data_IF_022326510230
#
_entry.id   IF_022326510230
#
_cell.length_a   1.000
_cell.length_b   1.000
_cell.length_c   1.000
_cell.angle_alpha   90.00
_cell.angle_beta   90.00
_cell.angle_gamma   90.00
#
_symmetry.space_group_name_H-M   'P 1'
#
loop_
_entity.id
_entity.type
_entity.pdbx_description
1 polymer ?
#
# COMPACT_ATOMS: atom_id res chain seq x y z
N UNK A 1 5.62 -10.93 0.67
CA UNK A 1 5.00 -11.34 1.37
C UNK A 1 4.40 -9.42 1.96
N UNK A 2 3.34 -9.27 2.04
CA UNK A 2 3.03 -7.79 2.27
C UNK A 2 3.39 -7.45 3.66
N UNK A 3 4.05 -6.50 4.59
CA UNK A 3 4.24 -6.07 5.73
C UNK A 3 3.66 -4.43 6.02
N UNK A 4 3.69 -4.01 7.52
CA UNK A 4 3.29 -2.66 7.79
C UNK A 4 4.35 -1.81 6.84
N UNK A 5 3.60 -0.48 6.91
CA UNK A 5 4.61 0.02 6.29
C UNK A 5 5.63 0.90 7.24
N UNK A 6 6.67 1.41 7.36
CA UNK A 6 8.03 1.68 7.54
C UNK A 6 9.26 1.04 7.41
N UNK A 7 10.11 1.53 6.97
CA UNK A 7 11.56 0.85 6.50
C UNK A 7 11.99 -0.36 7.53
N UNK A 8 12.19 0.13 8.65
CA UNK A 8 12.10 -0.61 9.86
C UNK A 8 11.46 -1.75 10.17
N UNK A 9 10.23 -1.99 10.17
CA UNK A 9 8.97 -2.50 10.40
C UNK A 9 9.37 -3.88 9.20
N UNK A 10 9.84 -3.09 7.52
CA UNK A 10 9.85 -4.19 5.92
C UNK A 10 11.19 -4.78 6.76
N UNK A 11 12.75 -4.24 7.37
CA UNK A 11 13.68 -4.78 7.44
C UNK A 11 13.52 -6.03 8.48
N UNK A 12 13.18 -5.57 9.70
CA UNK A 12 13.48 -6.80 10.48
C UNK A 12 12.39 -7.55 10.56
N UNK A 13 11.03 -7.39 9.74
CA UNK A 13 10.46 -8.81 8.91
C UNK A 13 10.87 -9.60 8.21
N UNK A 14 11.76 -8.61 7.17
CA UNK A 14 12.62 -9.87 6.08
C UNK A 14 13.65 -10.12 7.51
N UNK A 15 14.61 -10.09 8.23
CA UNK A 15 15.35 -10.74 9.11
C UNK A 15 14.53 -11.94 10.03
N UNK A 16 13.05 -11.73 10.14
CA UNK A 16 12.57 -12.73 10.94
C UNK A 16 12.18 -13.63 9.93
N UNK A 17 12.26 -13.21 8.93
CA UNK A 17 11.92 -14.28 8.22
C UNK A 17 12.72 -15.43 7.46
N UNK A 18 14.07 -14.70 7.25
CA UNK A 18 15.07 -15.12 7.24
C UNK A 18 15.62 -16.65 8.51
N UNK A 19 15.34 -15.92 9.62
CA UNK A 19 15.82 -16.57 11.10
C UNK A 19 14.69 -17.50 10.99
N UNK A 20 13.72 -17.89 10.77
CA UNK A 20 12.70 -18.80 10.74
C UNK A 20 13.03 -19.69 9.72
N UNK A 21 13.78 -19.64 8.57
CA UNK A 21 14.26 -20.67 7.57
C UNK A 21 13.55 -20.05 6.01
N UNK A 22 12.36 -19.31 6.46
CA UNK A 22 11.76 -18.12 4.67
C UNK A 22 13.03 -17.55 4.06
N UNK A 23 13.04 -17.96 2.77
CA UNK A 23 14.02 -17.02 2.24
C UNK A 23 13.60 -15.28 2.22
N UNK A 24 13.75 -14.93 2.66
CA UNK A 24 13.94 -13.27 2.28
C UNK A 24 14.82 -12.20 1.78
N UNK A 25 15.54 -12.23 0.82
CA UNK A 25 16.79 -11.93 0.10
C UNK A 25 16.04 -9.83 0.05
N UNK A 26 15.66 -9.64 -0.03
CA UNK A 26 15.18 -8.65 0.24
C UNK A 26 13.90 -8.00 0.43
N UNK A 27 14.37 -6.40 1.43
CA UNK A 27 13.24 -5.84 1.85
C UNK A 27 13.12 -4.75 1.39
N UNK A 28 11.81 -3.98 0.96
CA UNK A 28 11.59 -3.07 -0.01
C UNK A 28 10.33 -2.13 0.53
N UNK A 29 10.68 -0.71 0.69
CA UNK A 29 9.24 -0.26 0.36
C UNK A 29 9.21 0.99 -0.58
N UNK A 30 7.45 0.99 -0.89
CA UNK A 30 7.25 1.91 -1.91
C UNK A 30 7.48 3.58 -1.97
N UNK A 31 8.33 3.74 -0.94
CA UNK A 31 8.91 5.37 -0.78
C UNK A 31 10.60 4.53 -1.47
N UNK A 32 10.96 3.75 -1.87
CA UNK A 32 12.31 3.50 -2.06
C UNK A 32 13.18 3.23 -1.03
N UNK A 33 13.31 2.96 0.09
CA UNK A 33 14.02 2.40 1.46
C UNK A 33 13.71 1.23 0.82
N UNK A 34 15.14 0.41 0.89
CA UNK A 34 15.44 -0.90 0.46
C UNK A 34 16.45 -1.61 0.98
N UNK A 35 17.01 -2.68 2.07
CA UNK A 35 17.66 -3.40 2.27
C UNK A 35 17.67 -5.08 1.89
N UNK A 36 18.86 -5.00 1.08
CA UNK A 36 19.40 -6.49 0.96
C UNK A 36 20.16 -6.97 1.67
N UNK A 37 19.45 -8.59 1.89
CA UNK A 37 20.42 -9.74 2.76
C UNK A 37 22.00 -9.84 2.98
N UNK A 38 22.72 -9.38 1.36
CA UNK A 38 24.13 -9.73 1.41
C UNK A 38 24.57 -8.17 1.73
N UNK A 39 23.52 -6.87 1.88
CA UNK A 39 24.06 -5.73 2.31
C UNK A 39 23.42 -5.86 3.57
N UNK A 40 24.07 -6.79 4.88
CA UNK A 40 23.34 -6.74 5.89
C UNK A 40 21.96 -6.25 6.64
N UNK A 41 21.74 -6.40 5.25
CA UNK A 41 20.13 -5.37 5.71
C UNK A 41 20.12 -3.91 6.32
N UNK A 42 21.27 -3.50 5.64
CA UNK A 42 21.63 -1.94 5.92
C UNK A 42 20.31 -1.35 4.83
N UNK A 43 19.98 -0.53 5.07
CA UNK A 43 18.33 0.57 4.52
C UNK A 43 19.65 1.83 3.47
N UNK A 44 19.91 1.08 2.31
CA UNK A 44 21.50 1.65 1.21
C UNK A 44 20.40 1.78 -0.11
N UNK A 45 20.57 2.89 -0.37
CA UNK A 45 19.73 3.34 -1.49
C UNK A 45 21.17 3.46 -3.08
N UNK A 46 21.84 3.93 -1.93
CA UNK A 46 23.26 3.69 -3.31
C UNK A 46 23.85 2.04 -3.75
N UNK A 47 24.08 1.51 -2.54
CA UNK A 47 23.78 -0.34 -3.18
C UNK A 47 22.62 -0.70 -3.73
N UNK A 48 21.23 0.01 -3.92
CA UNK A 48 20.42 -0.53 -4.25
C UNK A 48 20.42 0.45 -6.05
N UNK A 49 21.15 1.51 -6.21
CA UNK A 49 21.59 2.07 -7.71
C UNK A 49 22.64 1.11 -8.18
N UNK A 50 23.28 0.72 -7.57
CA UNK A 50 24.51 0.13 -8.30
C UNK A 50 24.20 -0.96 -8.73
N UNK A 51 22.98 -2.06 -7.99
CA UNK A 51 22.22 -3.16 -8.53
C UNK A 51 21.56 -2.84 -9.36
N UNK A 52 21.17 -1.84 -9.74
CA UNK A 52 20.23 -1.75 -10.44
C UNK A 52 20.62 -1.27 -12.38
N UNK A 53 22.16 -0.62 -11.95
CA UNK A 53 22.73 -0.26 -13.09
C UNK A 53 23.46 -1.58 -13.31
N UNK A 54 23.93 -2.52 -12.78
CA UNK A 54 24.47 -3.80 -13.01
C UNK A 54 23.57 -5.00 -13.81
N UNK A 55 22.10 -4.80 -13.15
CA UNK A 55 21.07 -5.48 -14.01
C UNK A 55 20.68 -4.87 -15.16
N UNK A 56 20.74 -3.46 -15.57
CA UNK A 56 20.42 -2.48 -16.68
C UNK A 56 21.89 -2.98 -17.74
N UNK A 57 22.98 -2.93 -16.95
CA UNK A 57 24.27 -3.61 -18.00
C UNK A 57 23.79 -4.53 -18.74
N UNK A 58 23.36 -6.01 -17.69
CA UNK A 58 23.71 -7.11 -17.87
C UNK A 58 21.83 -7.36 -19.33
N UNK A 59 20.66 -6.79 -18.93
CA UNK A 59 19.81 -7.15 -19.98
C UNK A 59 20.45 -6.21 -21.68
N UNK A 60 20.96 -5.18 -21.84
CA UNK A 60 21.83 -4.75 -22.50
C UNK A 60 22.46 -5.69 -23.03
N UNK A 61 23.53 -6.36 -22.60
CA UNK A 61 24.25 -7.70 -23.18
C UNK A 61 22.90 -8.47 -23.85
N UNK A 62 22.04 -8.69 -23.57
CA UNK A 62 21.07 -9.68 -23.67
C UNK A 62 20.52 -8.63 -24.73
N UNK A 63 20.38 -7.93 -25.57
CA UNK A 63 19.59 -7.04 -26.55
C UNK A 63 18.21 -6.55 -26.00
N UNK A 64 18.37 -6.33 -24.80
CA UNK A 64 17.07 -6.26 -23.96
C UNK A 64 16.82 -4.71 -22.65
N UNK A 65 16.58 -4.61 -21.62
CA UNK A 65 16.61 -3.27 -21.54
C UNK A 65 15.55 -3.63 -20.15
N UNK A 66 15.85 -2.44 -18.84
CA UNK A 66 15.32 -2.80 -17.66
C UNK A 66 13.33 -2.91 -17.61
N UNK A 67 12.93 -2.14 -18.80
CA UNK A 67 11.66 -1.93 -18.85
C UNK A 67 10.81 -2.95 -19.21
N UNK A 68 11.66 -4.34 -20.20
CA UNK A 68 11.02 -5.45 -20.35
C UNK A 68 11.22 -6.42 -19.44
N UNK A 69 12.02 -6.00 -18.04
CA UNK A 69 11.19 -7.36 -16.97
C UNK A 69 10.14 -6.48 -16.10
N UNK A 70 9.42 -5.90 -16.71
CA UNK A 70 8.35 -5.19 -15.77
C UNK A 70 7.25 -5.35 -16.59
N UNK A 71 7.02 -5.23 -18.22
CA UNK A 71 6.70 -4.71 -19.24
C UNK A 71 5.24 -6.33 -19.08
N UNK A 72 5.17 -7.13 -18.60
CA UNK A 72 4.13 -7.71 -18.53
C UNK A 72 2.82 -7.63 -17.11
N UNK A 73 3.50 -6.75 -16.19
CA UNK A 73 2.70 -6.23 -15.35
C UNK A 73 1.64 -5.14 -15.61
N UNK A 74 0.51 -5.01 -15.68
CA UNK A 74 -0.80 -4.24 -16.15
C UNK A 74 -0.39 -3.06 -14.99
N UNK A 75 -0.32 -1.76 -15.93
CA UNK A 75 -0.30 -0.37 -14.81
C UNK A 75 -2.05 -0.28 -14.96
N UNK A 76 -2.46 -0.13 -13.19
CA UNK A 76 -3.74 0.80 -13.07
C UNK A 76 -3.97 1.67 -13.69
N UNK A 77 -5.79 1.43 -14.39
CA UNK A 77 -5.88 2.59 -15.42
C UNK A 77 -6.83 3.43 -14.36
N UNK A 78 -7.15 3.28 -13.03
CA UNK A 78 -7.79 3.97 -11.91
C UNK A 78 -6.59 3.93 -10.82
N UNK A 79 -6.61 5.22 -10.74
CA UNK A 79 -5.57 5.25 -9.10
C UNK A 79 -5.71 6.44 -8.05
N UNK A 80 -6.06 6.44 -6.95
CA UNK A 80 -7.00 7.07 -5.99
C UNK A 80 -5.72 6.72 -4.97
N UNK A 81 -5.35 8.27 -4.02
CA UNK A 81 -4.91 8.50 -3.47
C UNK A 81 -5.48 9.86 -2.41
N UNK A 82 -6.23 9.66 -1.19
CA UNK A 82 -6.79 10.77 -0.54
C UNK A 82 -6.56 10.57 0.95
N UNK A 83 -6.03 12.14 1.30
CA UNK A 83 -5.19 12.32 2.88
C UNK A 83 -6.43 12.64 3.38
N UNK A 84 -7.48 12.10 4.40
CA UNK A 84 -8.34 12.92 4.57
C UNK A 84 -8.55 13.36 6.59
N UNK A 85 -8.05 14.59 6.46
CA UNK A 85 -8.04 14.81 7.65
C UNK A 85 -9.31 14.39 8.99
N UNK A 86 -8.88 13.98 9.78
CA UNK A 86 -10.08 14.12 10.89
C UNK A 86 -10.20 15.12 11.96
N UNK A 87 -11.08 15.85 11.99
CA UNK A 87 -11.11 17.29 12.69
C UNK A 87 -11.59 17.22 14.00
N UNK A 88 -11.50 15.90 14.47
CA UNK A 88 -12.10 15.25 15.76
C UNK A 88 -10.87 15.33 16.76
N UNK A 89 -11.25 15.49 18.29
CA UNK A 89 -9.60 15.81 19.15
C UNK A 89 -9.21 14.11 19.21
N UNK A 90 -10.11 13.00 19.45
CA UNK A 90 -9.55 11.74 19.68
C UNK A 90 -9.85 10.94 18.04
N UNK A 91 -9.07 11.81 17.74
CA UNK A 91 -8.67 11.14 15.69
C UNK A 91 -8.29 9.70 16.07
N UNK A 92 -7.74 9.08 16.81
CA UNK A 92 -7.36 7.64 16.51
C UNK A 92 -8.95 6.74 16.83
N UNK A 93 -9.40 7.32 18.13
CA UNK A 93 -11.01 6.29 18.20
C UNK A 93 -11.74 6.76 17.01
N UNK A 94 -12.01 8.07 16.65
CA UNK A 94 -12.58 8.57 15.38
C UNK A 94 -12.31 7.52 13.80
N UNK A 95 -11.15 7.54 13.44
CA UNK A 95 -10.68 6.86 12.64
C UNK A 95 -10.96 5.35 12.70
N UNK A 96 -10.94 4.51 13.67
CA UNK A 96 -11.17 3.28 13.98
C UNK A 96 -12.65 3.19 13.55
N UNK A 97 -13.23 4.16 14.41
CA UNK A 97 -14.31 3.40 13.73
C UNK A 97 -15.31 4.15 12.63
N UNK A 98 -14.31 4.78 11.64
CA UNK A 98 -14.80 5.09 10.47
C UNK A 98 -14.15 3.38 9.87
N UNK A 99 -13.30 3.53 10.40
CA UNK A 99 -12.97 1.74 9.30
C UNK A 99 -13.65 0.75 9.75
N UNK A 100 -14.11 0.79 10.61
CA UNK A 100 -15.97 -0.34 11.38
C UNK A 100 -16.55 -0.34 10.75
N UNK A 101 -17.27 1.07 10.27
CA UNK A 101 -18.20 1.16 9.39
C UNK A 101 -18.09 1.20 8.00
N UNK A 102 -16.98 1.41 7.59
CA UNK A 102 -16.49 0.82 6.53
C UNK A 102 -16.86 -0.68 6.10
N UNK A 103 -15.90 -1.45 6.75
CA UNK A 103 -15.91 -3.06 6.99
C UNK A 103 -17.32 -3.49 7.29
N UNK A 104 -17.95 -3.03 7.89
CA UNK A 104 -19.50 -3.33 7.92
C UNK A 104 -20.72 -2.65 6.53
N UNK A 105 -20.27 -1.79 6.12
CA UNK A 105 -21.12 -1.73 4.90
C UNK A 105 -20.76 -2.80 3.74
N UNK A 106 -19.29 -2.88 2.96
CA UNK A 106 -18.55 -4.03 2.18
C UNK A 106 -19.08 -4.93 2.81
N UNK A 107 -19.78 -5.52 3.88
CA UNK A 107 -19.80 -7.14 4.03
C UNK A 107 -21.41 -7.16 4.15
N UNK A 108 -21.43 -6.02 3.32
CA UNK A 108 -23.35 -6.61 2.75
C UNK A 108 -23.14 -6.87 1.40
N UNK A 109 -22.36 -7.01 0.39
CA UNK A 109 -22.11 -7.73 -0.75
C UNK A 109 -20.81 -8.48 -0.70
N UNK A 110 -20.82 -9.27 -1.48
CA UNK A 110 -19.96 -10.61 -2.53
C UNK A 110 -19.17 -9.77 -2.64
N UNK A 111 -18.99 -8.82 -3.65
CA UNK A 111 -18.33 -8.15 -4.44
C UNK A 111 -17.15 -7.65 -3.53
N UNK A 112 -16.87 -7.71 -2.70
CA UNK A 112 -15.55 -6.81 -1.62
C UNK A 112 -15.25 -8.10 -0.99
N UNK A 113 -13.97 -7.86 -0.79
CA UNK A 113 -13.51 -8.97 -0.12
C UNK A 113 -12.68 -8.47 1.23
N UNK A 114 -12.98 -8.50 2.32
CA UNK A 114 -11.96 -7.86 3.28
C UNK A 114 -10.83 -8.57 3.96
N UNK A 115 -9.49 -8.26 3.49
CA UNK A 115 -8.76 -9.58 4.09
C UNK A 115 -8.17 -9.37 5.50
N UNK A 116 -8.10 -10.44 6.11
CA UNK A 116 -7.83 -10.64 7.21
C UNK A 116 -7.08 -12.26 7.33
N UNK A 117 -5.84 -11.82 8.19
CA UNK A 117 -5.63 -11.01 9.05
C UNK A 117 -5.03 -10.13 8.29
N UNK A 118 -5.00 -8.98 8.47
CA UNK A 118 -4.21 -7.41 8.35
C UNK A 118 -2.98 -7.01 8.87
N UNK A 119 -1.89 -6.67 8.14
CA UNK A 119 -0.70 -5.78 9.24
C UNK A 119 -0.98 -4.60 9.38
N UNK A 120 -1.85 -3.70 8.56
CA UNK A 120 -2.05 -2.39 8.77
C UNK A 120 -3.75 -2.21 8.14
N UNK A 121 -4.46 -1.48 8.96
CA UNK A 121 -5.66 -0.74 8.81
C UNK A 121 -6.37 -1.61 7.68
N UNK A 122 -7.57 -1.34 6.99
CA UNK A 122 -8.30 -2.45 6.36
C UNK A 122 -7.94 -2.48 4.84
N UNK A 123 -7.82 -3.79 4.41
CA UNK A 123 -7.66 -3.88 3.05
C UNK A 123 -9.52 -5.17 2.49
N UNK A 124 -8.93 -4.12 1.07
CA UNK A 124 -10.65 -5.11 0.66
C UNK A 124 -9.88 -4.89 -1.06
N UNK A 125 -10.31 -6.17 -1.44
CA UNK A 125 -10.12 -6.59 -2.97
C UNK A 125 -11.30 -6.85 -3.44
N UNK A 126 -11.31 -6.36 -4.58
CA UNK A 126 -12.34 -6.15 -5.69
C UNK A 126 -12.14 -7.02 -7.09
N UNK A 127 -13.35 -7.10 -7.93
CA UNK A 127 -12.58 -7.34 -9.06
C UNK A 127 -11.95 -6.18 -10.11
N UNK A 128 -10.55 -7.00 -10.42
CA UNK A 128 -9.37 -5.81 -11.05
C UNK A 128 -8.94 -4.82 -10.18
N UNK A 129 -8.96 -4.95 -8.83
CA UNK A 129 -8.46 -3.97 -8.06
C UNK A 129 -8.33 -3.87 -6.48
N UNK A 130 -8.27 -3.11 -5.85
CA UNK A 130 -7.98 -3.09 -4.61
C UNK A 130 -8.29 -1.57 -3.73
N UNK A 131 -8.17 -1.72 -2.08
CA UNK A 131 -8.42 -1.03 -1.65
C UNK A 131 -7.46 -0.80 -0.48
N UNK A 132 -6.72 -0.15 0.43
CA UNK A 132 -6.33 0.33 1.43
C UNK A 132 -6.75 1.47 2.61
N UNK A 133 -7.58 1.43 3.39
CA UNK A 133 -7.75 2.67 4.04
C UNK A 133 -7.16 2.23 5.66
N UNK A 134 -6.26 3.10 5.99
CA UNK A 134 -5.39 3.06 7.26
C UNK A 134 -5.70 4.70 7.77
N UNK A 135 -4.83 4.53 9.58
CA UNK A 135 -4.61 6.00 9.71
C UNK A 135 -3.29 6.09 9.67
N UNK A 136 -3.03 7.44 9.62
CA UNK A 136 -1.40 8.19 9.45
C UNK A 136 -0.67 7.75 10.38
N UNK A 137 0.20 7.17 10.98
CA UNK A 137 1.37 7.14 11.63
C UNK A 137 1.57 7.91 12.68
N UNK A 138 1.69 9.61 12.14
CA UNK A 138 2.38 10.89 12.75
C UNK A 138 0.97 11.85 12.76
N UNK A 139 -0.03 11.77 11.95
CA UNK A 139 -1.02 12.93 11.74
C UNK A 139 -2.20 12.18 11.75
N UNK A 140 -3.35 13.26 12.40
CA UNK A 140 -4.38 12.74 11.88
C UNK A 140 -5.57 12.78 10.89
N UNK A 141 -4.86 11.84 9.91
CA UNK A 141 -5.28 11.49 8.56
C UNK A 141 -5.64 10.08 8.58
N UNK A 142 -6.60 10.24 7.72
CA UNK A 142 -7.25 8.79 7.20
C UNK A 142 -6.65 9.02 5.87
N UNK A 143 -6.04 7.38 5.67
CA UNK A 143 -5.33 7.78 4.08
C UNK A 143 -5.87 6.03 3.18
N UNK A 144 -5.98 6.67 1.95
CA UNK A 144 -6.79 5.52 1.18
C UNK A 144 -6.28 5.52 -0.28
N UNK A 145 -5.84 4.10 -0.15
CA UNK A 145 -5.24 4.36 -1.27
C UNK A 145 -6.06 3.44 -2.31
N UNK A 146 -6.61 3.37 -3.42
CA UNK A 146 -6.76 2.45 -4.11
C UNK A 146 -6.23 2.55 -5.65
N UNK A 147 -6.39 0.81 -6.19
CA UNK A 147 -6.43 0.76 -7.49
C UNK A 147 -6.89 0.05 -8.37
N UNK A 148 -7.33 0.14 -9.75
CA UNK A 148 -8.08 -0.46 -10.04
C UNK A 148 -7.54 -1.00 -11.68
N UNK A 149 -7.42 -2.06 -12.48
CA UNK A 149 -6.96 -1.73 -13.69
C UNK A 149 -8.08 -1.51 -15.03
N UNK A 150 -9.33 -0.78 -14.24
CA UNK A 150 -10.52 -0.77 -14.95
C UNK A 150 -10.43 0.64 -14.62
N UNK A 151 -10.90 1.51 -16.05
CA UNK A 151 -11.12 2.91 -16.08
C UNK A 151 -12.63 2.93 -15.28
N UNK A 152 -12.37 4.07 -14.09
CA UNK A 152 -13.40 4.21 -13.12
C UNK A 152 -13.47 3.45 -11.93
N UNK A 153 -12.69 2.23 -11.74
CA UNK A 153 -13.06 1.09 -11.55
C UNK A 153 -13.16 0.79 -9.96
N UNK A 154 -12.47 2.49 -9.19
CA UNK A 154 -12.95 2.58 -7.72
C UNK A 154 -13.78 3.66 -7.76
N UNK A 155 -14.79 3.77 -8.28
CA UNK A 155 -15.58 4.96 -8.01
C UNK A 155 -17.24 4.77 -6.88
N UNK A 156 -17.43 3.20 -7.39
CA UNK A 156 -18.42 2.35 -6.88
C UNK A 156 -17.96 2.33 -5.28
N UNK A 157 -16.68 1.80 -4.95
CA UNK A 157 -16.49 1.11 -3.79
C UNK A 157 -16.54 2.55 -2.89
N UNK A 158 -15.41 3.91 -3.65
CA UNK A 158 -15.58 5.21 -2.88
C UNK A 158 -16.88 5.61 -2.40
N UNK A 159 -17.97 5.55 -3.65
CA UNK A 159 -19.22 5.94 -3.47
C UNK A 159 -19.80 5.23 -1.90
N UNK A 160 -19.76 4.03 -2.07
CA UNK A 160 -20.24 3.40 -0.98
C UNK A 160 -19.54 3.68 0.71
N UNK A 161 -17.80 3.92 0.37
CA UNK A 161 -17.71 4.48 1.73
C UNK A 161 -17.74 5.80 2.16
N UNK A 162 -17.96 6.85 1.08
CA UNK A 162 -18.19 8.29 1.87
C UNK A 162 -18.80 8.65 2.74
N UNK A 163 -20.21 7.84 2.59
CA UNK A 163 -21.26 8.29 3.85
C UNK A 163 -20.56 7.65 5.24
N UNK A 164 -19.73 6.63 5.31
CA UNK A 164 -19.11 6.15 6.76
C UNK A 164 -17.81 7.60 7.06
N UNK A 165 -17.40 8.01 6.13
CA UNK A 165 -15.87 9.21 6.17
C UNK A 165 -17.00 10.27 6.43
N UNK A 166 -17.70 11.29 6.22
CA UNK A 166 -18.57 12.06 6.28
C UNK A 166 -19.00 12.13 7.92
N UNK A 167 -19.57 11.24 7.97
CA UNK A 167 -20.56 10.97 9.41
C UNK A 167 -19.48 10.36 10.45
N UNK A 168 -18.19 9.91 10.12
CA UNK A 168 -16.76 9.63 11.19
C UNK A 168 -16.32 11.33 10.99
N UNK A 169 -16.62 12.30 10.74
CA UNK A 169 -15.98 13.78 10.36
C UNK A 169 -15.01 13.51 9.60
N UNK A 170 -14.29 13.15 8.92
CA UNK A 170 -12.88 13.03 8.02
C UNK A 170 -13.59 13.90 6.85
N UNK A 171 -12.80 14.85 6.31
CA UNK A 171 -12.57 16.01 5.75
C UNK A 171 -12.24 15.47 4.41
N UNK A 172 -13.54 15.44 3.85
CA UNK A 172 -13.30 14.45 2.00
C UNK A 172 -13.37 15.66 1.40
N UNK A 173 -13.04 17.16 1.47
CA UNK A 173 -12.59 18.19 0.88
C UNK A 173 -11.32 18.14 0.46
N UNK A 174 -10.72 17.56 1.55
CA UNK A 174 -9.58 17.31 1.51
C UNK A 174 -8.84 16.45 0.96
N UNK A 175 -8.66 16.30 -0.64
CA UNK A 175 -8.12 15.62 -1.16
C UNK A 175 -6.62 16.06 -2.03
N UNK A 176 -6.13 15.35 -1.37
CA UNK A 176 -4.35 15.41 -1.94
C UNK A 176 -4.19 14.36 -3.58
N UNK A 177 -3.94 14.64 -4.44
CA UNK A 177 -3.71 14.01 -5.38
C UNK A 177 -2.30 14.47 -5.32
N UNK A 178 -1.49 12.92 -5.34
CA UNK A 178 -0.26 12.91 -5.77
C UNK A 178 -0.24 11.93 -6.99
#
# INVERSE_FOLDING_TARGET
MRYRRGYRNVIDKSKQLNESGSASPLAIETSGHCAFKNNYFLDDGAYLAAMLIVLAAKQKEENSNIKALIANYPEPKDKRNYRLKITVRDYVEAGTKIQEACKNILKTTDKYKIITPTCEGTRIEFPNGWMLIRMSLHEPLLVINAESYEESGCDELIGLITPCLEKGRADTSYRYWQ
#
